data_IF_370288919817
#
_entry.id   IF_370288919817
#
_cell.length_a   1.000
_cell.length_b   1.000
_cell.length_c   1.000
_cell.angle_alpha   90.00
_cell.angle_beta   90.00
_cell.angle_gamma   90.00
#
_symmetry.space_group_name_H-M   'P 1'
#
loop_
_entity.id
_entity.type
_entity.pdbx_description
1 polymer ?
#
# COMPACT_ATOMS: atom_id res chain seq x y z
N UNK A 1 9.04 -16.98 8.83
CA UNK A 1 7.78 -16.05 8.82
C UNK A 1 6.28 -17.40 8.96
N UNK A 2 6.20 -18.58 9.38
CA UNK A 2 5.70 -19.38 10.22
C UNK A 2 5.16 -18.68 11.68
N UNK A 3 3.29 -18.85 11.33
CA UNK A 3 2.58 -18.18 12.39
C UNK A 3 2.54 -16.84 12.28
N UNK A 4 2.97 -16.41 11.52
CA UNK A 4 2.94 -14.47 11.30
C UNK A 4 1.66 -14.45 10.98
N UNK A 5 0.99 -13.23 11.25
CA UNK A 5 -0.13 -12.46 10.63
C UNK A 5 0.32 -11.59 10.02
N UNK A 6 -0.43 -11.58 8.40
CA UNK A 6 -0.15 -10.26 7.45
C UNK A 6 -1.52 -9.59 7.49
N UNK A 7 -1.12 -8.26 7.16
CA UNK A 7 -2.40 -7.35 6.70
C UNK A 7 -2.06 -6.99 5.60
N UNK A 8 -2.74 -6.85 3.85
CA UNK A 8 -2.92 -6.44 3.24
C UNK A 8 -3.18 -5.09 2.84
N UNK A 9 -3.03 -3.89 2.72
CA UNK A 9 -3.46 -2.87 2.33
C UNK A 9 -3.05 -2.59 0.85
N UNK A 10 -4.42 -2.03 0.10
CA UNK A 10 -4.40 -2.31 -1.39
C UNK A 10 -5.05 -1.52 -1.89
N UNK A 11 -5.39 -1.39 -3.19
CA UNK A 11 -6.20 -1.02 -4.34
C UNK A 11 -7.82 -1.69 -4.86
N UNK A 12 -7.98 -1.91 -6.48
CA UNK A 12 -8.62 -2.54 -6.57
C UNK A 12 -7.81 -3.87 -7.09
N UNK A 13 -7.01 -3.71 -7.62
CA UNK A 13 -5.69 -5.23 -7.98
C UNK A 13 -5.44 -5.44 -6.98
N UNK A 14 -5.75 -5.16 -5.31
CA UNK A 14 -5.09 -6.20 -4.35
C UNK A 14 -6.43 -6.90 -3.60
N UNK A 15 -7.90 -6.21 -4.02
CA UNK A 15 -9.17 -6.33 -3.70
C UNK A 15 -9.66 -7.93 -4.31
N UNK A 16 -9.20 -7.53 -6.06
CA UNK A 16 -9.78 -8.59 -7.04
C UNK A 16 -8.83 -10.00 -6.65
N UNK A 17 -7.85 -9.30 -6.40
CA UNK A 17 -6.68 -10.99 -6.63
C UNK A 17 -6.49 -11.59 -5.30
N UNK A 18 -6.09 -12.73 -5.70
CA UNK A 18 -6.19 -13.96 -4.06
C UNK A 18 -4.60 -14.43 -4.09
N UNK A 19 -3.59 -13.45 -4.15
CA UNK A 19 -2.16 -13.11 -4.12
C UNK A 19 -1.88 -13.49 -2.36
N UNK A 20 -2.77 -12.64 -1.95
CA UNK A 20 -2.43 -12.80 -0.31
C UNK A 20 -3.54 -14.03 0.07
N UNK A 21 -3.53 -14.86 -0.31
CA UNK A 21 -3.91 -16.35 0.64
C UNK A 21 -2.70 -17.03 -0.30
N UNK A 22 -2.01 -16.93 -1.84
CA UNK A 22 -1.32 -17.81 -1.88
C UNK A 22 -0.04 -17.83 -0.72
N UNK A 23 0.59 -15.94 -0.81
CA UNK A 23 1.55 -15.98 0.09
C UNK A 23 1.06 -16.45 1.40
N UNK A 24 0.28 -16.43 1.88
CA UNK A 24 -0.47 -17.16 3.63
C UNK A 24 0.07 -18.64 2.97
N UNK A 25 -0.69 -19.38 1.92
CA UNK A 25 0.14 -20.64 2.24
C UNK A 25 1.78 -20.92 2.03
N UNK A 26 2.25 -20.24 1.02
CA UNK A 26 3.59 -20.22 1.06
C UNK A 26 4.65 -20.06 2.10
N UNK A 27 4.19 -19.35 3.04
CA UNK A 27 4.58 -18.68 4.08
C UNK A 27 4.59 -19.59 5.21
N UNK A 28 3.24 -20.33 5.46
CA UNK A 28 2.76 -21.04 6.49
C UNK A 28 2.44 -20.08 7.66
N UNK A 29 1.92 -18.65 6.74
CA UNK A 29 0.80 -17.95 7.86
C UNK A 29 0.21 -17.56 8.71
N UNK A 30 0.15 -17.58 9.99
CA UNK A 30 -1.32 -17.60 10.76
C UNK A 30 -2.60 -17.36 9.96
N UNK A 31 -2.36 -16.13 9.12
CA UNK A 31 -4.01 -15.50 9.18
C UNK A 31 -3.41 -14.04 7.91
N UNK A 32 -4.09 -14.21 7.02
CA UNK A 32 -4.11 -12.92 6.36
C UNK A 32 -5.51 -11.74 6.49
N UNK A 33 -5.29 -10.73 6.80
CA UNK A 33 -6.61 -9.89 6.16
C UNK A 33 -6.64 -8.61 5.25
N UNK A 34 -7.26 -9.15 4.09
CA UNK A 34 -7.22 -8.25 2.96
C UNK A 34 -7.98 -7.05 3.35
N UNK A 35 -7.21 -5.89 3.79
CA UNK A 35 -8.30 -4.62 3.59
C UNK A 35 -7.71 -3.76 2.72
N UNK A 36 -7.97 -4.28 1.54
CA UNK A 36 -7.80 -3.52 0.52
C UNK A 36 -9.37 -2.98 -0.37
N UNK A 37 -9.14 -1.87 -1.02
CA UNK A 37 -10.75 -1.51 -1.36
C UNK A 37 -10.20 -1.05 -3.23
N UNK A 38 -11.42 0.04 -3.90
CA UNK A 38 -11.51 0.22 -4.81
C UNK A 38 -11.27 1.38 -4.77
N UNK A 39 -10.33 2.05 -5.90
CA UNK A 39 -9.84 3.80 -5.47
C UNK A 39 -8.85 3.79 -4.38
N UNK A 40 -8.15 3.15 -3.81
CA UNK A 40 -7.41 3.85 -2.63
C UNK A 40 -6.07 4.21 -3.33
N UNK A 41 -5.52 5.77 -2.43
CA UNK A 41 -4.17 6.63 -2.71
C UNK A 41 -3.13 6.06 -1.63
N UNK A 42 -2.06 6.28 -1.74
CA UNK A 42 -0.44 6.24 -0.67
C UNK A 42 -1.40 6.75 0.51
N UNK A 43 -1.94 8.03 0.64
CA UNK A 43 -2.33 8.68 2.01
C UNK A 43 -3.80 8.38 1.98
N UNK A 44 -4.18 7.84 1.65
CA UNK A 44 -5.31 6.30 2.21
C UNK A 44 -5.13 5.70 3.44
N UNK A 45 -4.05 5.11 3.67
CA UNK A 45 -3.30 4.21 4.23
C UNK A 45 -3.25 4.64 5.84
N UNK A 46 -3.19 5.90 5.96
CA UNK A 46 -2.99 7.17 6.92
C UNK A 46 -4.76 6.21 7.70
N UNK A 47 -5.97 6.36 7.17
CA UNK A 47 -7.10 5.91 7.76
C UNK A 47 -7.31 4.61 8.07
N UNK A 48 -5.82 3.37 8.09
CA UNK A 48 -6.30 2.09 8.04
C UNK A 48 -5.42 1.74 8.57
N UNK A 49 -4.05 2.81 9.02
CA UNK A 49 -3.11 2.27 9.67
C UNK A 49 -2.92 2.89 11.20
N UNK A 50 -3.15 2.52 12.49
CA UNK A 50 -3.80 2.26 13.77
C UNK A 50 -2.89 1.45 14.56
N UNK A 51 -2.95 1.86 15.84
CA UNK A 51 -2.58 0.83 17.22
C UNK A 51 -3.89 -0.25 17.25
N UNK A 52 -4.48 -0.27 17.02
CA UNK A 52 -6.18 -1.00 16.85
C UNK A 52 -6.19 -1.94 16.05
N UNK A 53 -5.76 -1.22 14.49
CA UNK A 53 -5.92 -2.21 13.38
C UNK A 53 -4.34 -2.88 13.65
N UNK A 54 -3.81 -2.45 13.92
CA UNK A 54 -1.94 -3.55 13.54
C UNK A 54 -1.92 -4.10 15.16
N UNK A 55 -2.86 -4.15 15.95
CA UNK A 55 -2.19 -5.00 17.49
C UNK A 55 -2.10 -6.60 16.97
N UNK A 56 -2.61 -7.42 16.29
CA UNK A 56 -2.01 -8.66 15.99
C UNK A 56 -1.87 -8.78 14.59
N UNK A 57 -0.96 -7.84 14.29
CA UNK A 57 -0.32 -7.48 12.73
C UNK A 57 1.01 -7.93 12.74
N UNK A 58 1.44 -9.15 12.54
CA UNK A 58 3.37 -8.88 12.27
C UNK A 58 3.79 -8.29 11.06
N UNK A 59 3.04 -8.40 9.85
CA UNK A 59 3.61 -7.81 8.53
C UNK A 59 2.34 -7.00 7.98
N UNK A 60 2.97 -6.13 7.62
CA UNK A 60 1.74 -4.83 6.64
C UNK A 60 2.51 -5.02 5.07
N UNK A 61 1.64 -5.64 4.54
CA UNK A 61 1.95 -5.29 2.67
C UNK A 61 0.96 -4.44 2.19
N UNK A 62 1.64 -3.43 1.46
CA UNK A 62 1.00 -2.24 0.70
C UNK A 62 1.29 -2.06 -0.70
N UNK A 63 -0.03 -2.14 -1.12
CA UNK A 63 -0.01 -1.95 -3.03
C UNK A 63 -0.54 -1.18 -3.64
N UNK A 64 -0.34 0.22 -3.64
CA UNK A 64 -1.03 1.21 -3.76
C UNK A 64 -0.33 1.99 -4.81
N UNK A 65 -0.68 3.15 -5.61
CA UNK A 65 0.21 4.14 -6.33
C UNK A 65 -0.55 4.09 -7.59
N UNK A 66 -1.33 3.14 -8.31
CA UNK A 66 -2.39 3.00 -9.43
C UNK A 66 -2.80 3.89 -9.78
N UNK A 67 -3.83 4.53 -8.45
CA UNK A 67 -4.71 5.91 -8.46
C UNK A 67 -3.89 6.54 -8.26
N UNK A 68 -2.89 7.19 -7.20
CA UNK A 68 -2.00 8.32 -7.34
C UNK A 68 -1.49 9.00 -8.45
N UNK A 69 -1.28 8.03 -9.13
CA UNK A 69 -0.40 8.09 -10.91
C UNK A 69 -1.99 8.57 -11.93
N UNK A 70 -3.26 7.86 -11.57
CA UNK A 70 -4.68 8.15 -12.45
C UNK A 70 -4.43 9.51 -12.25
N UNK A 71 -4.66 9.34 -10.59
CA UNK A 71 -5.28 10.67 -10.11
C UNK A 71 -4.25 12.32 -10.41
N UNK A 72 -3.39 12.37 -10.86
CA UNK A 72 -2.00 13.38 -11.12
C UNK A 72 -1.13 13.60 -10.16
N UNK A 73 -1.58 12.91 -8.98
CA UNK A 73 -0.40 13.13 -7.53
C UNK A 73 0.51 13.91 -7.93
N UNK A 74 1.12 14.64 -7.64
CA UNK A 74 2.10 14.99 -7.78
C UNK A 74 3.86 13.91 -7.04
N UNK A 75 5.05 13.69 -7.95
CA UNK A 75 5.57 12.45 -7.82
C UNK A 75 6.38 13.14 -6.24
N UNK A 76 6.75 14.70 -6.34
CA UNK A 76 7.81 14.76 -5.80
C UNK A 76 9.30 14.06 -5.30
N UNK A 77 9.75 14.56 -4.57
CA UNK A 77 11.26 13.77 -4.09
C UNK A 77 11.36 13.56 -3.14
N UNK A 78 12.44 12.68 -3.10
CA UNK A 78 12.88 11.54 -1.48
C UNK A 78 12.76 12.13 -0.61
N UNK A 79 13.01 13.41 -0.42
CA UNK A 79 13.83 14.43 0.47
C UNK A 79 12.22 15.09 1.13
N UNK A 80 10.64 15.05 0.13
CA UNK A 80 9.79 15.09 0.80
C UNK A 80 9.72 14.69 1.71
N UNK A 81 9.00 15.51 3.05
CA UNK A 81 8.77 15.07 4.25
C UNK A 81 7.20 14.15 4.37
N UNK A 82 6.86 13.81 5.62
CA UNK A 82 5.40 13.71 5.66
C UNK A 82 4.24 14.12 5.49
N UNK A 83 5.15 15.47 5.57
CA UNK A 83 3.81 16.59 5.42
C UNK A 83 4.00 17.43 4.18
N UNK A 84 5.19 17.09 3.39
CA UNK A 84 4.49 17.33 1.80
C UNK A 84 3.62 16.74 1.27
N UNK A 85 3.17 17.66 0.12
CA UNK A 85 1.76 17.22 -0.45
C UNK A 85 2.22 16.63 -2.09
N UNK A 86 3.35 15.64 -1.79
CA UNK A 86 3.72 14.64 -2.78
C UNK A 86 3.45 13.02 -2.42
N UNK A 87 3.50 12.15 -3.52
CA UNK A 87 3.48 10.83 -3.58
C UNK A 87 4.57 10.43 -2.67
N UNK A 88 6.03 11.21 -2.33
CA UNK A 88 6.96 10.81 -1.68
C UNK A 88 6.70 10.91 -0.23
N UNK A 89 5.84 12.01 0.13
CA UNK A 89 5.67 12.76 1.28
C UNK A 89 4.29 11.73 2.04
N UNK A 90 3.44 11.39 1.20
CA UNK A 90 2.60 10.51 1.53
C UNK A 90 3.70 8.93 1.69
N UNK A 91 4.04 8.74 1.66
CA UNK A 91 4.73 7.38 1.61
C UNK A 91 5.62 7.50 2.96
N UNK A 92 6.43 8.72 3.08
CA UNK A 92 7.24 9.27 4.32
C UNK A 92 6.16 9.20 5.83
N UNK A 93 5.07 9.64 5.48
CA UNK A 93 3.85 9.88 6.35
C UNK A 93 3.00 8.60 6.69
N UNK A 94 3.12 7.41 5.44
CA UNK A 94 2.80 6.10 6.29
C UNK A 94 3.57 5.49 6.84
N UNK A 95 4.80 5.18 6.42
CA UNK A 95 6.70 4.58 6.99
C UNK A 95 5.65 5.52 8.74
N UNK A 96 5.85 6.83 8.82
CA UNK A 96 6.01 7.35 10.01
C UNK A 96 4.92 6.85 11.24
N UNK A 97 3.72 6.41 10.73
CA UNK A 97 2.64 6.20 11.19
C UNK A 97 2.79 4.66 11.22
N UNK A 98 3.09 3.59 10.47
CA UNK A 98 2.89 2.12 11.18
C UNK A 98 4.69 1.96 11.97
N UNK A 99 5.33 2.80 12.47
CA UNK A 99 6.31 3.06 13.16
C UNK A 99 5.64 3.21 14.27
N UNK A 100 4.84 4.36 14.59
CA UNK A 100 4.49 4.92 15.55
C UNK A 100 3.28 3.89 15.93
N UNK A 101 2.71 3.46 15.34
CA UNK A 101 1.68 2.22 15.65
C UNK A 101 1.98 0.66 16.20
N UNK A 102 2.76 0.50 15.48
CA UNK A 102 3.74 -0.92 15.55
C UNK A 102 4.87 -1.19 15.03
N UNK A 103 5.82 -0.23 16.14
CA UNK A 103 7.47 -0.35 15.44
C UNK A 103 7.81 -1.44 15.32
N UNK A 104 7.58 -3.18 15.83
CA UNK A 104 8.04 -4.26 15.61
C UNK A 104 7.20 -4.94 14.14
N UNK A 105 6.23 -4.43 13.78
CA UNK A 105 5.24 -4.51 12.21
C UNK A 105 6.29 -4.56 11.29
N UNK A 106 6.49 -5.94 10.20
CA UNK A 106 7.36 -5.48 9.47
C UNK A 106 6.59 -5.00 8.23
N UNK A 107 7.04 -3.57 8.02
CA UNK A 107 6.63 -2.94 6.48
C UNK A 107 7.18 -3.09 4.95
N UNK A 108 6.51 -3.62 4.12
CA UNK A 108 6.52 -3.91 3.16
C UNK A 108 5.72 -3.24 2.05
N UNK A 109 6.75 -2.42 0.74
CA UNK A 109 5.79 -1.89 -0.23
C UNK A 109 6.06 -3.17 -1.39
N UNK A 110 4.84 -2.83 -1.99
CA UNK A 110 4.76 -3.16 -3.50
C UNK A 110 4.61 -2.31 -4.84
N UNK A 111 5.61 -2.05 -5.29
CA UNK A 111 5.28 -0.95 -6.64
C UNK A 111 4.14 -1.84 -7.67
N UNK A 112 3.50 -0.38 -8.00
CA UNK A 112 2.10 -0.89 -9.00
C UNK A 112 2.46 -1.87 -10.46
N UNK A 113 1.58 -2.38 -10.62
CA UNK A 113 1.39 -3.63 -11.89
C UNK A 113 1.64 -2.10 -12.99
N UNK A 114 2.50 -2.58 -13.96
CA UNK A 114 1.97 -1.55 -15.29
C UNK A 114 0.65 -2.55 -15.40
N UNK A 115 -0.27 -1.25 -16.42
CA UNK A 115 -1.72 -2.19 -17.06
C UNK A 115 -1.67 -1.21 -17.94
N UNK A 116 -2.27 -1.68 -19.12
CA UNK A 116 -2.53 -1.36 -20.55
C UNK A 116 -3.66 -0.04 -20.47
N UNK A 117 -3.61 0.10 -22.00
CA UNK A 117 -4.89 1.35 -22.06
C UNK A 117 -6.16 0.66 -20.89
N UNK A 118 -6.44 2.25 -20.57
CA UNK A 118 -8.20 1.94 -19.62
C UNK A 118 -8.40 3.31 -19.99
N UNK A 119 -9.82 3.66 -20.77
CA UNK A 119 -10.37 4.46 -21.05
C UNK A 119 -10.19 5.48 -20.39
N UNK A 120 -9.55 6.92 -20.47
CA UNK A 120 -9.72 8.20 -19.31
C UNK A 120 -9.15 8.05 -18.54
N UNK A 121 -7.72 7.09 -18.63
CA UNK A 121 -6.46 7.59 -17.92
C UNK A 121 -5.50 7.10 -18.63
N UNK A 122 -4.47 7.47 -17.55
CA UNK A 122 -2.93 7.49 -18.21
C UNK A 122 -2.39 6.64 -18.83
N UNK A 123 -1.53 6.43 -19.46
CA UNK A 123 -1.45 5.09 -20.15
C UNK A 123 0.29 5.08 -19.94
N UNK A 124 0.86 4.32 -18.87
CA UNK A 124 2.27 4.08 -19.05
C UNK A 124 3.24 3.76 -20.43
N UNK A 125 4.27 4.47 -20.67
CA UNK A 125 5.09 5.09 -19.99
C UNK A 125 4.87 6.31 -20.11
N UNK A 126 3.91 7.05 -20.17
CA UNK A 126 4.04 8.73 -20.37
C UNK A 126 3.49 9.43 -19.32
N UNK A 127 4.62 10.19 -19.31
CA UNK A 127 4.85 10.99 -17.68
C UNK A 127 3.68 11.74 -17.54
N UNK A 128 2.92 11.77 -16.18
CA UNK A 128 1.48 12.85 -15.60
C UNK A 128 2.93 14.27 -16.73
N UNK A 129 2.48 14.73 -17.09
CA UNK A 129 2.45 16.32 -17.59
C UNK A 129 1.76 17.14 -16.65
#
# INVERSE_FOLDING_TARGET
>A
MEGKTLLSLGNGVSKGSTYQEKVKTLLNLKSVTNNSNNGLVMNSMLNLINEKALKDTDIIIIMVGTNDYTNGRALGTKDDGGEVESFYGDVQAVINAAQQAKPEAKLVFLTPLKHGYIEGQPSYPDKNN
#
